data_IF_738432121512
#
_entry.id   IF_738432121512
#
_cell.length_a   1.000
_cell.length_b   1.000
_cell.length_c   1.000
_cell.angle_alpha   90.00
_cell.angle_beta   90.00
_cell.angle_gamma   90.00
#
_symmetry.space_group_name_H-M   'P 1'
#
loop_
_entity.id
_entity.type
_entity.pdbx_description
1 polymer ?
#
# COMPACT_ATOMS: atom_id res chain seq x y z
N UNK A 1 44.18 -54.24 22.69
CA UNK A 1 43.77 -53.00 23.76
C UNK A 1 43.79 -51.53 22.60
N UNK A 2 42.56 -51.46 22.18
CA UNK A 2 42.15 -49.96 21.47
C UNK A 2 41.31 -48.99 22.03
N UNK A 3 41.90 -48.00 22.46
CA UNK A 3 41.55 -46.80 22.74
C UNK A 3 40.91 -46.35 21.77
N UNK A 4 39.63 -46.13 21.77
CA UNK A 4 38.45 -45.49 21.22
C UNK A 4 38.68 -43.93 21.80
N UNK A 5 38.99 -42.78 20.83
CA UNK A 5 38.40 -41.27 21.33
C UNK A 5 37.19 -40.84 20.98
N UNK A 6 36.39 -39.55 22.20
CA UNK A 6 35.50 -39.55 21.63
C UNK A 6 35.74 -38.17 20.90
N UNK A 7 35.09 -38.43 19.58
CA UNK A 7 34.41 -37.02 18.89
C UNK A 7 33.32 -35.93 19.37
N UNK A 8 33.83 -35.27 20.01
CA UNK A 8 33.55 -34.33 20.56
C UNK A 8 32.50 -33.26 19.52
N UNK A 9 31.49 -33.24 18.61
CA UNK A 9 30.98 -32.68 17.57
C UNK A 9 30.43 -31.60 18.22
N UNK A 10 30.34 -30.68 19.02
CA UNK A 10 29.10 -29.86 19.42
C UNK A 10 29.23 -28.80 18.30
N UNK A 11 28.53 -29.07 16.94
CA UNK A 11 28.30 -27.42 15.87
C UNK A 11 26.54 -27.30 16.23
N UNK A 12 27.08 -26.39 17.32
CA UNK A 12 25.40 -25.33 17.56
C UNK A 12 25.16 -24.65 16.49
N UNK A 13 24.96 -24.94 15.08
CA UNK A 13 23.92 -23.98 14.92
C UNK A 13 23.04 -23.23 15.20
N UNK A 14 23.24 -22.12 15.66
CA UNK A 14 22.30 -21.04 16.29
C UNK A 14 21.23 -20.90 14.94
N UNK A 15 20.76 -21.25 15.08
CA UNK A 15 19.59 -21.31 13.96
C UNK A 15 18.17 -20.43 14.58
N UNK A 16 18.71 -19.33 14.95
CA UNK A 16 17.42 -18.45 15.22
C UNK A 16 16.86 -18.22 14.28
N UNK A 17 15.91 -19.18 13.62
CA UNK A 17 14.76 -18.98 13.05
C UNK A 17 14.09 -17.50 13.31
N UNK A 18 14.28 -16.25 12.39
CA UNK A 18 13.55 -15.42 13.36
C UNK A 18 11.92 -15.80 12.67
N UNK A 19 11.43 -15.82 14.31
CA UNK A 19 10.21 -16.08 14.40
C UNK A 19 8.87 -15.02 13.65
N UNK A 20 8.54 -15.63 12.31
CA UNK A 20 7.59 -14.60 11.76
C UNK A 20 6.68 -14.05 12.95
N UNK A 21 6.50 -12.66 13.17
CA UNK A 21 5.66 -12.16 14.04
C UNK A 21 3.86 -12.10 13.63
N UNK A 22 3.78 -12.34 12.70
CA UNK A 22 2.82 -11.93 11.59
C UNK A 22 1.94 -13.63 11.26
N UNK A 23 0.89 -13.33 10.52
CA UNK A 23 -0.05 -14.80 10.26
C UNK A 23 -0.94 -14.18 9.01
N UNK A 24 -1.13 -14.53 8.53
CA UNK A 24 -2.09 -14.78 7.27
C UNK A 24 -3.44 -15.03 7.37
N UNK A 25 -4.36 -14.28 7.14
CA UNK A 25 -5.68 -14.73 7.01
C UNK A 25 -6.64 -14.32 5.88
N UNK A 26 -7.83 -14.67 5.84
CA UNK A 26 -8.80 -14.40 4.94
C UNK A 26 -9.68 -14.63 5.44
N UNK A 27 -10.86 -13.46 5.37
CA UNK A 27 -11.71 -13.15 5.72
C UNK A 27 -13.37 -12.58 4.52
N UNK A 28 -14.55 -12.87 4.88
CA UNK A 28 -15.59 -12.25 3.86
C UNK A 28 -15.59 -11.35 4.74
N UNK A 29 -15.91 -9.91 4.02
CA UNK A 29 -16.60 -8.14 4.34
C UNK A 29 -16.56 -7.78 2.99
N UNK A 30 -17.70 -6.96 3.22
CA UNK A 30 -18.74 -6.27 1.95
C UNK A 30 -18.90 -7.32 0.70
N UNK A 31 -19.20 -8.60 0.70
CA UNK A 31 -19.86 -9.73 -0.05
C UNK A 31 -18.21 -10.31 -0.85
N UNK A 32 -16.79 -9.87 0.09
CA UNK A 32 -15.98 -10.76 -0.74
C UNK A 32 -14.95 -11.05 0.25
N UNK A 33 -14.26 -11.78 -0.53
CA UNK A 33 -13.22 -11.94 0.52
C UNK A 33 -11.67 -11.28 0.05
N UNK A 34 -11.67 -11.36 1.33
CA UNK A 34 -9.97 -10.01 1.83
C UNK A 34 -9.02 -11.04 2.64
N UNK A 35 -8.00 -11.01 2.00
CA UNK A 35 -6.48 -12.06 2.52
C UNK A 35 -6.22 -10.48 3.31
N UNK A 36 -5.14 -11.10 4.27
CA UNK A 36 -4.87 -9.95 5.00
C UNK A 36 -3.59 -10.64 6.29
N UNK A 37 -2.30 -9.77 6.25
CA UNK A 37 -1.53 -10.13 7.32
C UNK A 37 -2.15 -9.19 8.55
N UNK A 38 -1.39 -10.05 9.77
CA UNK A 38 -1.56 -9.40 11.39
C UNK A 38 -0.41 -10.18 11.82
N UNK A 39 -0.47 -8.99 12.79
CA UNK A 39 0.76 -9.21 13.97
C UNK A 39 0.43 -8.65 15.36
N UNK A 40 1.61 -8.75 15.95
CA UNK A 40 1.58 -7.91 17.58
C UNK A 40 0.72 -7.78 17.95
N UNK A 41 0.43 -6.59 19.31
CA UNK A 41 -0.36 -6.73 19.92
C UNK A 41 -0.41 -4.88 20.51
N UNK A 42 -1.55 -4.26 20.49
CA UNK A 42 -1.44 -2.68 21.29
C UNK A 42 -2.27 -2.14 20.03
N UNK A 43 -2.17 -0.84 19.51
CA UNK A 43 -3.08 -0.31 18.98
C UNK A 43 -2.93 -0.30 17.53
N UNK A 44 -3.99 -0.66 16.52
CA UNK A 44 -4.21 -1.06 15.65
C UNK A 44 -3.31 0.27 14.25
N UNK A 45 -2.67 -0.63 13.30
CA UNK A 45 -1.85 -0.10 12.55
C UNK A 45 -2.51 -0.57 11.06
N UNK A 46 -3.43 0.18 9.97
CA UNK A 46 -3.75 -0.49 9.01
C UNK A 46 -2.47 -0.19 7.69
N UNK A 47 -2.24 -1.05 7.18
CA UNK A 47 -1.01 -0.67 6.01
C UNK A 47 -1.65 -0.81 4.53
N UNK A 48 -1.95 0.12 3.59
CA UNK A 48 -2.83 -0.06 2.36
C UNK A 48 -1.62 0.59 1.38
N UNK A 49 -1.43 -1.03 0.68
CA UNK A 49 -0.60 -0.40 -0.03
C UNK A 49 -1.02 -0.32 -1.59
N UNK A 50 -0.01 0.22 -2.77
CA UNK A 50 -0.36 0.86 -4.13
C UNK A 50 -0.28 -0.46 -5.02
N UNK A 51 -0.40 0.05 -6.66
CA UNK A 51 -0.94 -0.58 -7.06
C UNK A 51 1.07 -0.74 -8.08
N UNK A 52 2.13 -1.39 -8.78
CA UNK A 52 1.48 -2.88 -8.75
C UNK A 52 2.06 -3.61 -7.84
N UNK A 53 2.03 -3.43 -6.56
CA UNK A 53 1.98 -4.20 -5.18
C UNK A 53 1.04 -4.73 -4.25
N UNK A 54 1.39 -5.47 -3.32
CA UNK A 54 0.53 -6.05 -2.42
C UNK A 54 0.69 -5.75 -1.12
N UNK A 55 0.13 -6.81 0.24
CA UNK A 55 0.83 -6.39 1.39
C UNK A 55 1.86 -6.77 1.63
N UNK A 56 2.85 -7.53 0.75
CA UNK A 56 4.17 -7.91 0.76
C UNK A 56 4.99 -6.53 0.37
N UNK A 57 4.46 -5.37 0.40
CA UNK A 57 5.51 -3.91 -0.17
C UNK A 57 5.78 -3.78 1.92
N UNK A 58 5.11 -4.11 2.59
CA UNK A 58 5.47 -3.89 3.71
C UNK A 58 5.96 -4.66 4.96
N UNK A 59 6.81 -5.46 4.03
CA UNK A 59 7.40 -6.86 4.85
C UNK A 59 8.54 -5.71 5.83
N UNK A 60 9.20 -5.22 5.22
CA UNK A 60 10.13 -4.69 5.78
C UNK A 60 10.13 -3.65 7.10
N UNK A 61 8.70 -3.48 6.98
CA UNK A 61 7.85 -2.31 8.55
C UNK A 61 7.24 -3.40 9.58
N UNK A 62 6.52 -4.36 8.98
CA UNK A 62 6.16 -4.29 10.04
C UNK A 62 6.54 -5.59 11.09
N UNK A 63 7.92 -5.82 10.86
CA UNK A 63 8.34 -6.59 12.50
C UNK A 63 8.39 -5.66 13.42
N UNK A 64 8.84 -4.34 12.41
CA UNK A 64 9.82 -3.25 13.69
C UNK A 64 8.76 -2.59 14.07
N UNK A 65 7.12 -2.37 13.91
CA UNK A 65 5.74 -1.86 14.13
C UNK A 65 5.45 -2.80 14.90
N UNK A 66 5.35 -4.11 14.90
CA UNK A 66 5.17 -5.16 16.15
C UNK A 66 6.25 -5.31 17.13
N UNK A 67 7.47 -5.02 17.21
CA UNK A 67 8.11 -4.90 18.19
C UNK A 67 8.01 -3.26 19.04
N UNK A 68 7.50 -2.78 18.19
CA UNK A 68 6.90 -1.10 19.06
C UNK A 68 5.71 -0.75 19.34
N UNK A 69 5.03 -2.28 19.99
CA UNK A 69 3.79 -2.44 20.59
C UNK A 69 2.94 -2.10 20.12
N UNK A 70 2.53 -2.54 18.28
CA UNK A 70 1.60 -1.94 17.39
C UNK A 70 0.98 -3.39 16.97
N UNK A 71 -0.48 -3.28 16.79
CA UNK A 71 -1.38 -4.55 15.92
C UNK A 71 -1.11 -3.82 14.20
N UNK A 72 -0.62 -4.97 13.40
CA UNK A 72 -0.51 -4.51 11.94
C UNK A 72 -1.12 -5.21 11.27
N UNK A 73 -2.07 -4.68 11.00
CA UNK A 73 -2.87 -5.04 9.77
C UNK A 73 -2.63 -4.94 7.90
N UNK A 74 -2.02 -5.75 7.57
CA UNK A 74 -1.68 -5.42 6.18
C UNK A 74 -2.31 -6.15 5.25
N UNK A 75 -3.80 -5.60 4.57
CA UNK A 75 -4.84 -6.57 3.72
C UNK A 75 -4.17 -6.30 2.13
N UNK A 76 -4.33 -7.18 1.64
CA UNK A 76 -4.41 -7.50 0.25
C UNK A 76 -6.02 -6.32 -0.38
N UNK A 77 -5.74 -5.30 -0.92
CA UNK A 77 -6.88 -4.23 -1.31
C UNK A 77 -7.77 -5.21 -2.05
N UNK A 78 -9.27 -4.84 -2.37
CA UNK A 78 -10.24 -5.82 -3.30
C UNK A 78 -9.16 -5.84 -4.89
N UNK A 79 -9.54 -7.28 -5.81
CA UNK A 79 -9.08 -7.39 -6.71
C UNK A 79 -7.42 -8.05 -6.42
N UNK A 80 -6.88 -7.23 -5.52
CA UNK A 80 -5.06 -7.38 -5.42
C UNK A 80 -4.75 -8.49 -4.63
N UNK A 81 -3.60 -9.16 -4.79
CA UNK A 81 -2.79 -10.02 -3.87
C UNK A 81 -3.35 -11.14 -4.00
N UNK A 82 -3.76 -11.85 -2.93
CA UNK A 82 -4.77 -12.92 -2.42
C UNK A 82 -6.29 -12.82 -2.38
N UNK A 83 -6.80 -11.53 -2.18
CA UNK A 83 -7.93 -11.04 -1.86
C UNK A 83 -9.03 -11.20 -3.33
N UNK A 84 -10.05 -11.14 -2.94
CA UNK A 84 -10.94 -11.77 -3.84
C UNK A 84 -11.36 -11.06 -5.19
N UNK A 85 -11.64 -11.35 -6.60
CA UNK A 85 -11.33 -10.31 -7.92
C UNK A 85 -12.76 -9.92 -8.47
N UNK A 86 -13.66 -9.42 -7.92
CA UNK A 86 -14.99 -9.09 -8.29
C UNK A 86 -15.23 -8.46 -9.87
N UNK A 87 -16.18 -8.06 -10.01
CA UNK A 87 -15.96 -7.50 -11.40
C UNK A 87 -16.04 -5.79 -11.50
N UNK A 88 -16.74 -5.91 -9.90
CA UNK A 88 -16.92 -3.73 -10.07
C UNK A 88 -16.56 -3.50 -8.83
N UNK A 89 -16.68 -2.64 -8.43
CA UNK A 89 -17.02 -1.80 -6.92
C UNK A 89 -15.58 -1.25 -6.42
N UNK A 90 -14.56 -0.80 -7.53
CA UNK A 90 -12.86 -0.50 -7.35
C UNK A 90 -13.22 0.75 -6.80
N UNK A 91 -14.29 1.57 -7.03
CA UNK A 91 -14.35 3.25 -6.64
C UNK A 91 -14.07 3.00 -4.96
N UNK A 92 -12.43 4.10 -4.58
CA UNK A 92 -12.23 4.28 -3.36
C UNK A 92 -13.19 3.96 -2.17
N UNK A 93 -14.62 4.74 -2.44
CA UNK A 93 -15.27 4.48 -1.01
C UNK A 93 -15.96 3.03 -0.76
N UNK A 94 -16.04 1.95 -1.67
CA UNK A 94 -16.72 1.15 -1.89
C UNK A 94 -15.07 0.12 -1.46
N UNK A 95 -13.99 0.33 -1.63
CA UNK A 95 -12.94 0.05 -1.08
C UNK A 95 -12.52 -0.15 -0.02
N UNK A 96 -12.84 1.23 0.81
CA UNK A 96 -12.42 2.15 1.86
C UNK A 96 -13.72 0.92 3.16
N UNK A 97 -14.61 1.29 2.24
CA UNK A 97 -15.74 0.06 3.06
C UNK A 97 -15.44 -1.39 3.61
N UNK A 98 -14.81 -2.01 2.19
CA UNK A 98 -14.27 -3.35 2.80
C UNK A 98 -13.04 -3.31 3.89
N UNK A 99 -11.85 -2.15 3.62
CA UNK A 99 -11.72 -1.75 5.07
C UNK A 99 -12.36 -1.88 6.27
N UNK A 100 -12.75 -0.94 5.97
CA UNK A 100 -13.63 -0.89 7.42
C UNK A 100 -14.60 -2.16 8.31
N UNK A 101 -15.18 -2.57 7.01
CA UNK A 101 -15.33 -4.01 7.64
C UNK A 101 -14.80 -4.96 8.25
N UNK A 102 -13.35 -5.15 7.59
CA UNK A 102 -12.37 -5.80 8.32
C UNK A 102 -11.83 -5.76 9.40
N UNK A 103 -11.89 -3.98 9.85
CA UNK A 103 -11.36 -3.42 11.24
C UNK A 103 -12.35 -3.72 12.38
N UNK A 104 -13.77 -3.34 11.81
CA UNK A 104 -14.89 -3.74 12.86
C UNK A 104 -14.65 -5.52 12.86
N UNK A 105 -14.63 -6.21 12.27
CA UNK A 105 -14.78 -7.53 12.31
C UNK A 105 -13.49 -8.13 13.02
N UNK A 106 -12.45 -7.06 12.46
CA UNK A 106 -11.52 -7.40 13.88
C UNK A 106 -11.34 -6.67 15.47
N UNK A 107 -12.78 -6.65 15.68
CA UNK A 107 -13.06 -5.79 17.07
C UNK A 107 -12.14 -4.36 17.07
N UNK A 108 -11.71 -3.75 16.13
CA UNK A 108 -10.64 -2.68 16.48
C UNK A 108 -11.92 -1.09 16.03
N UNK A 109 -12.22 -0.28 16.95
CA UNK A 109 -12.38 1.01 16.69
C UNK A 109 -12.09 2.07 16.54
N UNK A 110 -10.77 2.17 16.39
CA UNK A 110 -9.87 3.21 16.32
C UNK A 110 -8.62 2.61 15.59
N UNK A 111 -8.28 3.47 14.42
CA UNK A 111 -6.81 2.92 13.48
C UNK A 111 -6.14 3.82 13.60
N UNK A 112 -4.73 3.53 12.86
CA UNK A 112 -3.93 4.44 12.45
C UNK A 112 -3.94 3.71 10.90
N UNK A 113 -3.82 4.97 9.91
CA UNK A 113 -3.86 4.44 8.78
C UNK A 113 -2.25 4.74 8.16
N UNK A 114 -1.90 3.77 7.41
CA UNK A 114 -0.45 4.40 6.59
C UNK A 114 -1.15 3.70 5.06
N UNK A 115 -0.55 4.31 4.58
CA UNK A 115 -1.35 4.50 2.76
C UNK A 115 -0.23 4.47 1.93
N UNK A 116 0.09 4.15 0.71
CA UNK A 116 0.71 4.03 -0.42
C UNK A 116 -0.07 4.25 -1.94
N UNK A 117 0.39 4.95 -2.64
CA UNK A 117 -0.21 4.66 -3.89
C UNK A 117 -1.72 4.75 -4.27
N UNK A 118 -2.29 3.90 -4.72
CA UNK A 118 -3.94 3.81 -4.23
C UNK A 118 -4.62 3.36 -3.36
N UNK A 119 -3.80 2.67 -2.41
CA UNK A 119 -4.05 2.71 -0.94
C UNK A 119 -3.94 4.47 -0.27
N UNK A 120 -3.53 5.54 -1.06
CA UNK A 120 -4.05 7.06 -0.58
C UNK A 120 -5.25 7.14 -0.39
N UNK A 121 -5.95 6.93 -1.57
CA UNK A 121 -7.44 7.88 -1.97
C UNK A 121 -8.16 6.80 -1.14
N UNK A 122 -7.72 5.74 -1.09
CA UNK A 122 -9.06 4.61 -0.15
C UNK A 122 -8.87 4.98 1.49
N UNK A 123 -7.55 5.10 1.65
CA UNK A 123 -7.41 5.93 3.13
C UNK A 123 -8.14 7.12 3.02
N UNK A 124 -8.36 8.10 2.58
CA UNK A 124 -9.25 9.03 2.45
C UNK A 124 -10.09 9.25 2.38
N UNK A 125 -10.87 8.38 1.50
CA UNK A 125 -12.45 7.69 1.58
C UNK A 125 -12.49 7.20 2.65
N UNK A 126 -11.77 6.38 3.32
CA UNK A 126 -12.19 5.48 4.90
C UNK A 126 -12.42 6.87 6.02
N UNK A 127 -11.33 8.00 5.72
CA UNK A 127 -11.15 8.79 7.28
C UNK A 127 -12.45 10.01 6.66
N UNK A 128 -12.52 10.19 5.64
CA UNK A 128 -13.66 11.13 5.20
C UNK A 128 -15.11 10.58 5.77
N UNK A 129 -15.38 9.10 5.41
CA UNK A 129 -16.90 8.49 6.15
C UNK A 129 -16.83 7.98 7.57
N UNK A 130 -15.46 7.72 8.08
CA UNK A 130 -15.31 7.50 9.01
C UNK A 130 -14.17 7.85 10.14
N UNK A 131 -14.34 9.78 10.43
CA UNK A 131 -13.49 10.16 10.76
C UNK A 131 -12.99 10.37 12.39
N UNK A 132 -13.81 9.99 13.17
CA UNK A 132 -14.01 9.37 14.59
C UNK A 132 -13.38 8.23 14.63
N UNK A 133 -13.05 7.22 13.63
CA UNK A 133 -12.07 6.05 13.99
C UNK A 133 -10.55 5.69 13.73
N UNK A 134 -10.35 7.29 12.67
CA UNK A 134 -8.93 7.37 12.29
C UNK A 134 -8.29 8.36 13.49
N UNK A 135 -6.82 7.76 14.03
CA UNK A 135 -6.22 9.04 15.15
C UNK A 135 -5.38 9.39 14.43
N UNK A 136 -4.56 8.98 13.38
CA UNK A 136 -3.48 9.68 12.14
C UNK A 136 -3.39 8.87 11.12
N UNK A 137 -2.92 9.89 10.41
CA UNK A 137 -2.64 8.88 8.75
C UNK A 137 -0.85 8.94 8.81
N UNK A 138 -0.66 8.39 7.58
CA UNK A 138 0.66 8.78 7.59
C UNK A 138 0.44 8.60 5.11
N UNK A 139 0.42 9.02 4.47
CA UNK A 139 0.36 8.72 3.41
C UNK A 139 1.57 8.89 2.45
N UNK A 140 1.95 8.11 1.53
CA UNK A 140 2.86 8.05 0.89
C UNK A 140 2.60 8.12 -0.89
N UNK A 141 3.38 9.01 -1.46
CA UNK A 141 3.72 9.61 -3.12
C UNK A 141 2.67 9.33 -3.75
N UNK A 142 1.18 9.82 -3.45
CA UNK A 142 -0.10 9.61 -3.96
C UNK A 142 -0.92 10.64 -4.17
N UNK A 143 -1.52 11.37 -5.08
CA UNK A 143 -2.59 12.18 -5.59
C UNK A 143 -4.07 11.51 -5.13
N UNK A 144 -4.49 12.71 -4.88
CA UNK A 144 -5.80 12.20 -4.80
C UNK A 144 -6.48 12.79 -5.91
N UNK A 145 -7.77 12.14 -7.10
CA UNK A 145 -8.71 12.31 -8.03
C UNK A 145 -9.49 13.30 -7.39
N UNK A 146 -9.78 14.52 -7.79
CA UNK A 146 -10.44 15.82 -7.52
C UNK A 146 -9.47 16.82 -6.99
N UNK A 147 -7.64 16.35 -6.68
CA UNK A 147 -7.56 17.19 -5.87
C UNK A 147 -6.15 17.01 -6.06
N UNK A 148 -6.09 17.07 -7.39
CA UNK A 148 -4.26 17.33 -8.03
C UNK A 148 -3.74 15.91 -8.67
N UNK A 149 -4.66 14.97 -8.65
CA UNK A 149 -4.13 13.80 -10.14
C UNK A 149 -4.63 14.72 -11.26
N UNK A 150 -5.31 14.79 -11.50
CA UNK A 150 -5.42 15.83 -13.21
C UNK A 150 -4.60 16.60 -13.65
N UNK A 151 -4.17 17.41 -12.51
CA UNK A 151 -3.13 18.47 -12.98
C UNK A 151 -1.68 17.53 -13.41
N UNK A 152 -1.56 16.60 -12.65
CA UNK A 152 -0.26 15.42 -12.45
C UNK A 152 -0.34 14.86 -13.96
N UNK A 153 -1.33 14.60 -14.11
CA UNK A 153 -1.96 13.68 -15.66
C UNK A 153 -1.56 14.43 -16.77
N UNK A 154 -0.56 15.16 -16.93
CA UNK A 154 -0.78 16.21 -18.39
C UNK A 154 0.26 15.45 -19.10
N UNK A 155 0.09 14.60 -20.31
CA UNK A 155 0.35 14.02 -20.89
C UNK A 155 1.73 14.68 -21.67
N UNK A 156 1.87 16.04 -21.76
CA UNK A 156 3.19 16.57 -22.03
C UNK A 156 4.60 16.17 -21.40
N UNK A 157 3.93 15.89 -20.07
CA UNK A 157 5.25 16.00 -18.76
C UNK A 157 5.68 14.15 -19.12
N UNK A 158 5.00 13.38 -19.82
CA UNK A 158 5.22 11.54 -19.57
C UNK A 158 4.40 11.61 -18.19
N UNK A 159 4.01 12.41 -17.00
CA UNK A 159 3.22 11.98 -16.17
C UNK A 159 2.00 10.92 -16.24
N UNK A 160 1.85 10.21 -15.50
CA UNK A 160 0.48 9.20 -15.37
C UNK A 160 0.11 8.82 -16.60
N UNK A 161 0.74 8.35 -17.71
CA UNK A 161 0.36 8.00 -19.62
C UNK A 161 -0.33 6.70 -19.06
N UNK A 162 0.13 5.93 -18.06
CA UNK A 162 -0.68 4.60 -17.38
C UNK A 162 -2.00 4.87 -17.02
N UNK A 163 -2.56 5.74 -16.68
CA UNK A 163 -4.42 6.09 -16.17
C UNK A 163 -5.13 5.97 -17.56
N UNK A 164 -4.81 6.51 -18.46
CA UNK A 164 -5.40 6.88 -19.73
C UNK A 164 -5.09 5.17 -20.36
N UNK A 165 -3.89 4.49 -20.61
CA UNK A 165 -3.74 3.24 -21.47
C UNK A 165 -4.91 2.46 -19.86
N UNK A 166 -4.61 2.07 -18.53
CA UNK A 166 -5.42 1.34 -17.70
C UNK A 166 -6.82 1.54 -17.79
N UNK A 167 -7.26 2.88 -18.11
CA UNK A 167 -8.94 3.15 -18.57
C UNK A 167 -9.31 2.72 -19.80
N UNK A 168 -8.62 2.08 -20.60
CA UNK A 168 -9.12 1.26 -21.61
C UNK A 168 -9.56 0.44 -21.42
N UNK A 169 -11.03 -0.23 -21.91
CA UNK A 169 -11.09 -1.74 -21.72
C UNK A 169 -10.90 -2.86 -22.41
N UNK A 170 -10.18 -4.00 -22.06
CA UNK A 170 -10.08 -4.98 -22.97
C UNK A 170 -8.40 -4.86 -23.52
N UNK A 171 -8.34 -3.93 -23.64
CA UNK A 171 -7.01 -3.71 -24.57
C UNK A 171 -5.65 -3.83 -23.95
N UNK A 172 -5.57 -3.06 -23.08
CA UNK A 172 -4.16 -3.39 -22.03
C UNK A 172 -4.11 -4.94 -21.48
N UNK A 173 -5.41 -5.74 -21.12
CA UNK A 173 -5.45 -6.88 -20.16
C UNK A 173 -4.75 -7.91 -22.08
N UNK A 174 -5.43 -7.23 -22.98
CA UNK A 174 -4.83 -8.44 -24.01
C UNK A 174 -3.53 -8.01 -24.58
N UNK A 175 -2.97 -7.13 -24.58
CA UNK A 175 -1.83 -6.43 -24.75
C UNK A 175 -0.43 -6.61 -24.07
N UNK A 176 -1.19 -7.30 -22.44
CA UNK A 176 -0.19 -7.44 -21.17
C UNK A 176 0.36 -9.03 -21.08
N UNK A 177 -1.32 -9.64 -21.56
CA UNK A 177 -1.13 -11.25 -21.05
C UNK A 177 -0.28 -11.91 -21.66
N UNK A 178 0.50 -12.53 -20.51
CA UNK A 178 1.83 -13.75 -20.94
C UNK A 178 3.05 -12.51 -20.88
N UNK A 179 2.72 -10.97 -20.56
CA UNK A 179 4.03 -10.37 -20.11
C UNK A 179 3.98 -9.30 -19.01
N UNK A 180 3.39 -9.82 -18.21
CA UNK A 180 3.43 -9.25 -17.00
C UNK A 180 4.27 -8.93 -16.35
N UNK A 181 5.80 -9.64 -16.31
CA UNK A 181 7.01 -9.01 -16.31
C UNK A 181 7.80 -8.46 -16.95
N UNK A 182 7.22 -7.98 -18.42
CA UNK A 182 7.76 -7.33 -19.05
C UNK A 182 7.19 -5.53 -18.47
N UNK A 183 5.85 -5.90 -18.47
CA UNK A 183 5.20 -4.50 -17.58
C UNK A 183 5.39 -4.14 -16.61
N UNK A 184 5.54 -4.60 -15.30
CA UNK A 184 5.30 -4.19 -14.65
C UNK A 184 7.08 -4.53 -13.92
N UNK A 185 8.16 -5.00 -14.43
CA UNK A 185 9.76 -4.70 -14.33
C UNK A 185 9.37 -2.80 -14.79
N UNK A 186 8.93 -2.89 -15.92
CA UNK A 186 8.65 -1.26 -16.48
C UNK A 186 8.56 0.15 -15.09
N UNK A 187 7.40 -0.59 -14.40
CA UNK A 187 7.38 0.21 -13.00
C UNK A 187 8.06 0.33 -11.96
N UNK A 188 8.42 -0.72 -11.69
CA UNK A 188 9.47 -1.15 -10.73
C UNK A 188 10.85 -0.32 -10.98
N UNK A 189 11.61 -0.28 -12.07
CA UNK A 189 12.75 0.41 -12.62
C UNK A 189 12.64 2.06 -13.16
N UNK A 190 11.57 2.46 -13.41
CA UNK A 190 10.90 4.21 -13.94
C UNK A 190 10.66 4.22 -12.43
N UNK A 191 9.65 3.99 -11.35
CA UNK A 191 8.88 4.35 -10.12
C UNK A 191 10.56 4.46 -8.97
N UNK A 192 11.66 3.84 -9.16
CA UNK A 192 12.29 3.66 -8.00
C UNK A 192 13.57 4.31 -8.38
N UNK A 193 13.93 5.82 -7.16
CA UNK A 193 15.20 5.94 -7.67
C UNK A 193 16.32 4.99 -7.41
N UNK A 194 16.16 4.01 -6.67
CA UNK A 194 17.52 2.88 -6.02
C UNK A 194 16.42 1.55 -6.93
N UNK A 195 16.94 1.33 -8.11
CA UNK A 195 16.47 0.15 -8.85
C UNK A 195 16.56 -1.10 -8.15
N UNK A 196 17.67 -1.15 -7.21
CA UNK A 196 18.00 -2.14 -6.42
C UNK A 196 17.06 -2.50 -5.33
N UNK A 197 16.51 -1.40 -4.98
CA UNK A 197 15.85 -1.45 -3.36
C UNK A 197 14.68 -2.60 -3.70
N UNK A 198 14.00 -2.63 -4.81
CA UNK A 198 12.95 -3.90 -5.30
C UNK A 198 13.80 -5.12 -5.81
N UNK A 199 13.95 -6.06 -5.33
CA UNK A 199 14.84 -7.36 -5.46
C UNK A 199 14.10 -8.03 -6.85
N UNK A 200 14.90 -8.95 -7.73
CA UNK A 200 14.58 -10.09 -8.49
C UNK A 200 13.25 -10.61 -7.16
N UNK A 201 13.72 -11.57 -6.58
CA UNK A 201 12.97 -12.27 -6.12
C UNK A 201 11.41 -11.55 -5.42
N UNK A 202 11.46 -10.29 -5.00
CA UNK A 202 10.10 -9.75 -4.55
C UNK A 202 9.86 -9.06 -5.79
N UNK A 203 10.14 -8.56 -6.65
CA UNK A 203 9.64 -8.69 -8.27
C UNK A 203 8.56 -10.07 -8.43
N UNK A 204 9.63 -10.75 -8.63
CA UNK A 204 9.19 -12.24 -8.72
C UNK A 204 7.81 -12.33 -7.81
N UNK A 205 7.95 -12.46 -6.90
CA UNK A 205 6.71 -12.61 -5.77
C UNK A 205 5.67 -11.39 -6.34
N UNK A 206 5.61 -10.05 -6.73
CA UNK A 206 4.78 -9.26 -7.40
C UNK A 206 4.12 -9.82 -8.37
N UNK A 207 5.08 -9.79 -9.68
CA UNK A 207 4.38 -10.60 -10.86
C UNK A 207 4.10 -11.82 -11.04
N UNK A 208 4.38 -12.62 -9.72
CA UNK A 208 3.19 -13.82 -9.61
C UNK A 208 2.31 -13.77 -9.45
N UNK A 209 1.67 -12.52 -8.24
CA UNK A 209 0.34 -11.98 -7.64
C UNK A 209 -0.34 -11.55 -8.67
N UNK A 210 0.01 -10.75 -9.77
CA UNK A 210 -0.30 -9.88 -10.74
C UNK A 210 -0.35 -10.93 -12.52
N UNK A 211 -0.19 -12.02 -11.92
CA UNK A 211 -0.45 -13.28 -13.17
C UNK A 211 -1.13 -14.19 -12.88
N UNK A 212 -2.00 -13.73 -11.55
CA UNK A 212 -2.84 -14.77 -11.17
C UNK A 212 -4.14 -14.01 -12.22
N UNK A 213 -5.10 -15.24 -13.04
CA UNK A 213 -6.29 -14.89 -13.68
C UNK A 213 -7.05 -13.97 -13.42
N UNK A 214 -7.18 -12.86 -14.25
CA UNK A 214 -8.16 -11.35 -13.34
C UNK A 214 -7.35 -10.37 -12.85
N UNK A 215 -6.19 -10.69 -12.08
CA UNK A 215 -5.39 -9.61 -11.43
C UNK A 215 -5.08 -8.51 -12.05
N UNK A 216 -4.14 -8.33 -13.37
CA UNK A 216 -4.20 -7.23 -14.18
C UNK A 216 -5.38 -6.54 -14.50
N UNK A 217 -6.71 -7.42 -14.66
CA UNK A 217 -8.24 -6.69 -14.97
C UNK A 217 -8.27 -5.55 -13.57
N UNK A 218 -8.29 -6.69 -12.33
CA UNK A 218 -8.29 -5.78 -11.27
C UNK A 218 -7.65 -4.65 -10.68
N UNK A 219 -6.51 -4.98 -11.07
CA UNK A 219 -5.89 -3.10 -10.83
C UNK A 219 -6.09 -2.51 -12.05
N UNK A 220 -6.30 -2.47 -13.07
CA UNK A 220 -7.01 -1.63 -13.72
C UNK A 220 -8.33 -1.17 -13.74
N UNK A 221 -9.18 -1.86 -12.99
CA UNK A 221 -10.91 -1.26 -13.18
C UNK A 221 -10.63 -0.02 -11.56
N UNK A 222 -8.95 0.22 -10.96
CA UNK A 222 -8.90 1.28 -10.21
C UNK A 222 -8.59 2.42 -10.62
N UNK A 223 -8.10 2.37 -11.66
CA UNK A 223 -8.07 3.22 -12.56
C UNK A 223 -9.21 3.64 -13.50
N UNK A 224 -10.12 2.89 -14.17
CA UNK A 224 -11.86 3.01 -14.22
C UNK A 224 -12.69 3.51 -13.60
N UNK A 225 -12.15 3.62 -11.87
CA UNK A 225 -12.96 4.32 -11.18
C UNK A 225 -12.93 5.36 -11.15
N UNK A 226 -11.74 6.19 -11.52
CA UNK A 226 -10.96 7.82 -11.21
C UNK A 226 -12.03 8.35 -11.45
N UNK A 227 -12.59 8.74 -12.23
CA UNK A 227 -14.32 9.62 -12.75
C UNK A 227 -14.93 9.50 -11.75
N UNK A 228 -15.30 8.17 -11.02
CA UNK A 228 -16.45 8.50 -9.98
C UNK A 228 -15.61 8.66 -8.30
N UNK A 229 -14.19 8.09 -8.61
CA UNK A 229 -13.44 8.83 -7.25
C UNK A 229 -13.24 10.55 -7.04
N UNK A 230 -13.47 11.35 -8.49
CA UNK A 230 -13.57 12.58 -8.82
C UNK A 230 -14.97 12.99 -7.92
N UNK A 231 -15.94 12.39 -7.88
CA UNK A 231 -17.23 12.94 -7.67
C UNK A 231 -17.60 12.66 -6.51
N UNK A 232 -16.89 11.51 -5.34
CA UNK A 232 -16.84 10.89 -4.58
C UNK A 232 -16.03 11.94 -3.41
N UNK A 233 -14.97 12.13 -3.87
CA UNK A 233 -14.01 12.98 -3.03
C UNK A 233 -13.97 14.20 -3.24
N UNK A 234 -14.68 15.14 -4.03
CA UNK A 234 -15.63 16.36 -4.18
C UNK A 234 -16.65 16.56 -2.85
N UNK A 235 -17.41 15.14 -2.88
CA UNK A 235 -18.27 15.19 -2.41
C UNK A 235 -17.35 15.56 -0.47
N UNK A 236 -16.84 14.70 -0.09
CA UNK A 236 -15.97 14.08 1.04
C UNK A 236 -15.28 15.78 1.48
N UNK A 237 -14.71 16.49 0.23
CA UNK A 237 -14.28 17.47 0.67
C UNK A 237 -14.61 19.21 1.05
N UNK A 238 -16.19 18.80 0.53
CA UNK A 238 -16.50 19.66 1.52
C UNK A 238 -15.97 20.30 2.48
N UNK A 239 -16.32 19.28 3.40
CA UNK A 239 -15.33 19.58 5.00
C UNK A 239 -14.29 18.95 5.02
N UNK A 240 -13.40 19.82 5.21
CA UNK A 240 -12.29 19.30 5.55
C UNK A 240 -11.78 18.49 6.66
N UNK A 241 -10.83 17.54 6.77
CA UNK A 241 -10.62 16.61 8.12
C UNK A 241 -9.58 17.08 8.71
N UNK A 242 -10.33 17.19 10.05
CA UNK A 242 -9.55 17.45 11.25
C UNK A 242 -8.22 16.26 11.71
N UNK A 243 -7.82 14.87 11.23
CA UNK A 243 -7.43 13.94 11.46
C UNK A 243 -5.97 14.19 10.93
N UNK A 244 -4.97 14.58 11.64
CA UNK A 244 -3.69 14.74 11.42
C UNK A 244 -2.89 14.16 10.57
N UNK A 245 -2.22 14.67 9.30
CA UNK A 245 -1.62 13.62 8.12
C UNK A 245 -0.61 13.96 8.06
N UNK A 246 0.49 13.26 8.17
CA UNK A 246 1.82 13.15 7.42
C UNK A 246 1.69 12.61 6.31
N UNK A 247 2.19 13.48 5.38
CA UNK A 247 2.64 13.21 3.82
C UNK A 247 4.38 12.75 3.67
N UNK A 248 4.70 11.89 2.71
CA UNK A 248 5.82 11.51 2.78
C UNK A 248 5.88 10.91 0.69
N UNK A 249 6.71 12.55 0.36
CA UNK A 249 6.96 12.27 -1.45
C UNK A 249 8.30 11.75 -1.73
N UNK A 250 8.52 10.58 -2.50
CA UNK A 250 10.01 10.74 -3.09
C UNK A 250 10.29 12.14 -4.30
N UNK A 251 11.68 12.34 -4.10
CA UNK A 251 12.00 13.76 -4.50
C UNK A 251 11.77 13.76 -6.23
N UNK A 252 12.13 12.12 -6.43
CA UNK A 252 12.46 11.84 -7.89
C UNK A 252 10.82 11.52 -8.74
N UNK A 253 9.51 10.87 -7.51
CA UNK A 253 8.77 10.89 -7.94
C UNK A 253 7.45 12.10 -8.13
N UNK A 254 6.57 12.21 -6.97
CA UNK A 254 5.52 13.03 -6.95
C UNK A 254 6.11 14.11 -6.01
N UNK A 255 7.13 13.90 -4.88
CA UNK A 255 7.75 15.19 -3.95
C UNK A 255 6.78 15.94 -3.41
N UNK A 256 6.36 17.24 -3.42
CA UNK A 256 5.69 17.88 -2.25
C UNK A 256 4.33 17.93 -3.00
N UNK A 257 4.14 17.41 -4.11
CA UNK A 257 2.61 17.13 -5.28
C UNK A 257 1.83 16.51 -4.07
N UNK A 258 2.15 15.37 -3.10
CA UNK A 258 1.45 14.64 -2.32
C UNK A 258 1.12 15.65 -0.93
N UNK A 259 1.73 15.79 -0.57
CA UNK A 259 1.33 17.47 0.59
C UNK A 259 0.39 18.55 -0.14
N UNK A 260 1.01 18.62 -1.26
CA UNK A 260 -0.08 19.86 -1.82
C UNK A 260 -1.74 19.26 -2.07
N UNK A 261 -2.02 18.06 -2.75
CA UNK A 261 -2.90 17.54 -2.75
C UNK A 261 -3.91 16.79 -1.29
N UNK A 262 -2.89 16.93 -0.30
CA UNK A 262 -3.75 16.60 0.85
C UNK A 262 -4.10 18.00 1.51
N UNK A 263 -3.29 19.16 1.37
CA UNK A 263 -3.43 20.22 2.22
C UNK A 263 -5.06 20.80 1.35
N UNK A 264 -5.52 20.26 0.49
CA UNK A 264 -6.58 20.33 0.04
C UNK A 264 -7.88 20.53 0.61
N UNK A 265 -7.88 18.83 1.54
CA UNK A 265 -8.67 18.18 2.11
C UNK A 265 -8.74 18.18 3.45
N UNK A 266 -7.36 18.31 4.33
CA UNK A 266 -7.62 18.42 5.65
C UNK A 266 -6.62 19.80 5.92
N UNK A 267 -7.25 20.06 7.14
CA UNK A 267 -6.63 21.29 7.92
C UNK A 267 -5.38 20.65 8.82
N UNK A 268 -4.63 19.81 9.35
CA UNK A 268 -3.61 19.09 9.60
C UNK A 268 -2.68 18.42 8.94
N UNK A 269 -2.07 18.59 8.13
CA UNK A 269 -1.21 18.00 7.33
C UNK A 269 0.07 18.83 7.37
N UNK A 270 1.66 17.71 7.52
CA UNK A 270 2.81 17.65 7.82
C UNK A 270 3.60 17.28 6.36
N UNK A 271 4.24 17.80 5.73
CA UNK A 271 5.00 17.30 4.29
C UNK A 271 6.43 17.15 4.19
N UNK A 272 7.07 15.86 4.07
CA UNK A 272 8.29 15.72 3.47
C UNK A 272 8.62 15.30 2.15
N UNK A 273 9.05 15.74 1.18
CA UNK A 273 9.96 15.80 0.46
C UNK A 273 11.25 15.06 0.47
N UNK A 274 10.86 13.53 0.56
CA UNK A 274 12.42 12.45 0.94
C UNK A 274 13.25 12.64 -0.28
N UNK A 275 14.46 13.34 -0.52
CA UNK A 275 16.07 13.21 -1.33
C UNK A 275 16.12 11.50 -1.69
N UNK A 276 16.29 11.30 -3.06
CA UNK A 276 17.43 10.07 -3.61
C UNK A 276 16.22 9.40 -3.54
N UNK A 277 14.82 9.27 -3.33
CA UNK A 277 13.80 8.51 -3.87
C UNK A 277 12.51 8.82 -4.49
N UNK A 278 12.59 7.38 -4.76
CA UNK A 278 11.50 7.68 -6.20
C UNK A 278 10.26 7.14 -5.55
N UNK A 279 9.17 6.47 -6.14
CA UNK A 279 7.94 5.67 -5.45
C UNK A 279 7.75 5.10 -4.97
N UNK A 280 8.47 3.77 -4.70
CA UNK A 280 8.53 2.81 -3.64
C UNK A 280 9.11 3.40 -2.51
N UNK A 281 8.52 3.91 -1.65
CA UNK A 281 9.37 4.25 -0.33
C UNK A 281 9.31 3.30 0.37
N UNK A 282 8.57 2.70 0.80
CA UNK A 282 8.21 1.44 1.39
C UNK A 282 9.49 0.39 1.48
N UNK A 283 9.85 0.32 0.21
CA UNK A 283 10.69 -0.43 -0.40
C UNK A 283 12.24 0.21 -0.28
N UNK A 284 12.70 1.58 -0.73
CA UNK A 284 14.04 2.17 -0.67
C UNK A 284 14.33 3.03 0.35
N UNK A 285 13.35 2.89 1.37
CA UNK A 285 13.82 4.38 2.42
C UNK A 285 13.40 3.27 4.15
N UNK A 286 12.88 1.78 4.09
CA UNK A 286 12.19 1.22 4.81
C UNK A 286 12.64 1.92 6.53
N UNK A 287 13.83 1.97 6.76
CA UNK A 287 14.01 2.52 8.15
C UNK A 287 13.86 3.90 8.30
N UNK A 288 14.15 4.65 7.53
CA UNK A 288 13.41 6.50 7.40
C UNK A 288 11.54 6.35 7.43
N UNK A 289 11.40 5.74 6.93
CA UNK A 289 10.02 5.46 7.07
C UNK A 289 9.36 4.91 8.16
N UNK A 290 9.65 3.32 8.69
CA UNK A 290 9.27 3.56 10.46
C UNK A 290 9.72 4.01 11.17
N UNK A 291 10.72 5.03 11.55
CA UNK A 291 11.19 6.54 12.09
C UNK A 291 10.00 7.64 12.23
N UNK A 292 9.57 7.93 11.09
CA UNK A 292 8.93 8.93 10.52
C UNK A 292 7.21 8.13 11.27
N UNK A 293 7.13 7.01 11.40
CA UNK A 293 5.82 6.15 11.51
C UNK A 293 5.64 6.43 12.96
N UNK A 294 7.00 5.80 13.28
CA UNK A 294 6.84 5.95 15.03
C UNK A 294 7.00 6.96 15.39
N UNK A 295 7.30 8.17 15.33
CA UNK A 295 7.35 9.33 15.60
C UNK A 295 6.41 10.29 15.86
N UNK A 296 5.66 10.24 14.17
CA UNK A 296 4.25 10.93 14.56
C UNK A 296 3.11 9.97 15.07
N UNK A 297 2.87 8.91 15.28
CA UNK A 297 1.88 8.12 15.87
C UNK A 297 1.85 8.20 17.43
N UNK A 298 3.13 8.77 18.29
CA UNK A 298 3.50 9.43 19.59
C UNK A 298 2.51 10.41 19.93
#
# INVERSE_FOLDING_TARGET
MGFILPVNAQNIRDNSEKKIDYIHHKTTVNGIIIHYVIGGKGDPIVLLHGWPQTWYEWRHIITQLIANNYTVIAPDMRGLGDSGKPQTGYDTKTVAEDIYQLVKKLGFSKIYLVAHDLGGPVAYSYAAAHPQDVRKMVILDTLLPGFGLEEAGNFLTNGLWHFSFHAVRDLPEKLIDGKEDVYLNWFYDYGSYNQSAITSEDREEYIKQYSKPGAMRAGFEYYRAVFEDVKQNKEYGKEKLEVPILTIGGESALGNLTTISFQKIANNVIGITLPNTGHFISEERPNFLIKQILDFFK
#
